data_IF_159333888968
#
_entry.id   IF_159333888968
#
_cell.length_a   1.000
_cell.length_b   1.000
_cell.length_c   1.000
_cell.angle_alpha   90.00
_cell.angle_beta   90.00
_cell.angle_gamma   90.00
#
_symmetry.space_group_name_H-M   'P 1'
#
loop_
_entity.id
_entity.type
_entity.pdbx_description
1 polymer ?
#
# COMPACT_ATOMS: atom_id res chain seq x y z
N UNK A 1 17.34 9.66 -2.71
CA UNK A 1 16.21 8.42 -3.23
C UNK A 1 14.78 8.48 -3.02
N UNK A 2 13.67 8.58 -3.66
CA UNK A 2 12.21 8.53 -3.07
C UNK A 2 11.80 6.93 -2.55
N UNK A 3 11.00 6.73 -1.86
CA UNK A 3 10.09 6.02 -1.53
C UNK A 3 9.53 5.20 -2.55
N UNK A 4 9.26 3.76 -2.86
CA UNK A 4 8.57 3.64 -3.69
C UNK A 4 7.02 2.86 -2.80
N UNK A 5 6.11 3.82 -3.09
CA UNK A 5 5.05 3.98 -2.43
C UNK A 5 3.56 3.22 -3.16
N UNK A 6 2.52 2.67 -2.38
CA UNK A 6 1.39 1.80 -2.79
C UNK A 6 0.24 2.21 -1.90
N UNK A 7 -0.72 1.52 -2.93
CA UNK A 7 -1.89 2.15 -2.06
C UNK A 7 -3.06 1.20 -2.39
N UNK A 8 -3.63 0.65 -1.27
CA UNK A 8 -3.94 -0.81 -0.97
C UNK A 8 -5.84 -0.59 -0.35
N UNK A 9 -6.75 -0.55 -1.45
CA UNK A 9 -7.87 -0.54 -1.26
C UNK A 9 -8.40 -2.08 0.21
N UNK A 10 -9.06 -1.62 1.38
CA UNK A 10 -8.65 -2.72 2.22
C UNK A 10 -9.37 -2.10 3.33
N UNK A 11 -10.64 -2.98 3.71
CA UNK A 11 -11.43 -2.93 5.27
C UNK A 11 -11.06 -3.25 6.08
N UNK A 12 -11.73 -2.71 7.40
CA UNK A 12 -10.86 -3.60 8.56
C UNK A 12 -11.49 -5.26 8.40
N UNK A 13 -12.95 -5.43 7.98
CA UNK A 13 -13.16 -6.66 7.90
C UNK A 13 -12.28 -7.38 7.03
N UNK A 14 -11.95 -6.85 6.10
CA UNK A 14 -11.27 -7.99 4.76
C UNK A 14 -9.67 -8.16 5.51
N UNK A 15 -9.18 -7.05 6.55
CA UNK A 15 -8.15 -6.95 7.25
C UNK A 15 -8.04 -8.66 8.31
N UNK A 16 -9.13 -8.75 9.01
CA UNK A 16 -9.80 -9.74 9.61
C UNK A 16 -9.52 -11.05 9.14
N UNK A 17 -10.57 -10.98 7.63
CA UNK A 17 -10.87 -12.03 6.83
C UNK A 17 -9.84 -12.81 6.57
N UNK A 18 -8.58 -11.69 5.82
CA UNK A 18 -7.59 -12.02 5.15
C UNK A 18 -5.89 -12.25 5.50
N UNK A 19 -5.85 -11.09 7.11
CA UNK A 19 -4.40 -11.73 7.80
C UNK A 19 -4.50 -12.10 9.13
N UNK A 20 -5.41 -11.38 10.28
CA UNK A 20 -5.67 -11.64 11.24
C UNK A 20 -6.01 -12.87 11.35
N UNK A 21 -7.23 -13.24 11.04
CA UNK A 21 -7.86 -14.94 11.23
C UNK A 21 -7.27 -15.69 10.47
N UNK A 22 -6.50 -15.80 9.38
CA UNK A 22 -5.57 -16.96 8.56
C UNK A 22 -4.53 -16.81 10.07
N UNK A 23 -3.64 -15.90 9.92
CA UNK A 23 -2.67 -15.89 10.83
C UNK A 23 -2.84 -16.80 11.96
N UNK A 24 -3.77 -16.39 13.16
CA UNK A 24 -4.18 -17.82 13.87
C UNK A 24 -4.31 -19.41 13.62
N UNK A 25 -5.23 -19.67 12.51
CA UNK A 25 -5.04 -20.57 11.88
C UNK A 25 -3.32 -20.94 11.17
N UNK A 26 -2.53 -20.33 11.03
CA UNK A 26 -1.27 -20.65 11.09
C UNK A 26 -0.21 -21.24 12.29
N UNK A 27 -0.63 -20.03 13.16
CA UNK A 27 -0.14 -21.07 14.57
C UNK A 27 -1.04 -22.31 15.11
N UNK A 28 -2.14 -22.58 14.60
CA UNK A 28 -2.56 -24.12 15.05
C UNK A 28 -2.36 -25.00 14.07
N UNK A 29 -1.72 -24.86 13.14
CA UNK A 29 -1.28 -25.75 11.81
C UNK A 29 -2.47 -26.16 11.01
N UNK A 30 -3.60 -25.22 10.73
CA UNK A 30 -4.42 -25.17 9.89
C UNK A 30 -4.23 -24.57 8.53
N UNK A 31 -2.88 -24.81 7.89
CA UNK A 31 -2.57 -23.99 6.86
C UNK A 31 -3.38 -24.29 5.69
N UNK A 32 -3.94 -25.36 5.89
CA UNK A 32 -5.34 -25.76 4.59
C UNK A 32 -6.37 -24.87 4.27
N UNK A 33 -6.68 -24.52 6.08
CA UNK A 33 -7.70 -23.39 5.14
C UNK A 33 -7.24 -22.34 5.14
N UNK A 34 -6.19 -22.10 4.56
CA UNK A 34 -5.21 -20.34 4.27
C UNK A 34 -5.87 -20.83 2.56
N UNK A 35 -5.04 -21.88 1.77
CA UNK A 35 -4.79 -22.68 0.78
C UNK A 35 -6.48 -22.50 0.34
N UNK A 36 -7.63 -23.19 1.24
CA UNK A 36 -9.15 -23.06 0.77
C UNK A 36 -9.68 -21.66 1.00
N UNK A 37 -9.20 -20.89 1.66
CA UNK A 37 -9.86 -19.03 1.46
C UNK A 37 -9.15 -18.69 0.05
N UNK A 38 -7.46 -18.95 -0.26
CA UNK A 38 -6.81 -18.87 -1.52
C UNK A 38 -7.72 -18.66 -2.75
N UNK A 39 -7.85 -20.44 -2.67
CA UNK A 39 -8.95 -20.83 -4.21
C UNK A 39 -9.96 -20.13 -4.25
N UNK A 40 -10.50 -19.89 -3.31
CA UNK A 40 -11.88 -19.46 -3.07
C UNK A 40 -12.27 -18.15 -3.91
N UNK A 41 -11.17 -17.59 -3.63
CA UNK A 41 -11.06 -16.08 -4.08
C UNK A 41 -9.89 -16.54 -5.83
N UNK A 42 -10.05 -17.52 -6.08
CA UNK A 42 -9.27 -17.77 -7.25
C UNK A 42 -7.87 -17.25 -7.24
N UNK A 43 -7.29 -17.49 -6.22
CA UNK A 43 -5.72 -17.01 -6.32
C UNK A 43 -5.15 -18.27 -7.04
N UNK A 44 -4.18 -18.00 -7.70
CA UNK A 44 -3.45 -18.87 -8.51
C UNK A 44 -2.23 -19.55 -7.64
N UNK A 45 -1.85 -21.14 -7.76
CA UNK A 45 -0.95 -21.75 -6.39
C UNK A 45 0.35 -21.29 -6.22
N UNK A 46 0.79 -20.32 -7.06
CA UNK A 46 2.24 -19.71 -7.18
C UNK A 46 1.69 -18.73 -5.89
N UNK A 47 1.07 -17.55 -6.17
CA UNK A 47 0.23 -16.69 -5.44
C UNK A 47 -0.16 -16.80 -3.84
N UNK A 48 -0.98 -18.04 -3.63
CA UNK A 48 -1.44 -19.18 -2.77
C UNK A 48 -0.20 -19.14 -1.77
N UNK A 49 0.78 -20.02 -2.33
CA UNK A 49 2.05 -20.62 -1.39
C UNK A 49 2.84 -19.21 -0.79
N UNK A 50 2.97 -17.62 -2.19
CA UNK A 50 3.22 -16.74 -1.06
C UNK A 50 2.78 -16.10 -0.05
N UNK A 51 1.00 -16.41 -0.32
CA UNK A 51 0.47 -15.79 0.93
C UNK A 51 0.58 -16.35 2.21
N UNK A 52 0.59 -17.91 2.16
CA UNK A 52 0.78 -18.79 3.23
C UNK A 52 1.99 -18.60 4.10
N UNK A 53 3.37 -18.20 3.09
CA UNK A 53 4.49 -17.82 3.43
C UNK A 53 4.87 -16.27 4.11
N UNK A 54 3.94 -15.52 3.59
CA UNK A 54 3.77 -14.00 3.90
C UNK A 54 2.92 -14.64 5.84
N UNK A 55 2.21 -14.96 5.61
CA UNK A 55 1.31 -15.48 7.25
C UNK A 55 2.35 -16.27 7.95
N UNK A 56 2.82 -17.26 7.91
CA UNK A 56 4.18 -17.87 8.53
C UNK A 56 5.10 -16.89 8.91
N UNK A 57 5.73 -15.69 8.06
CA UNK A 57 6.72 -14.83 8.53
C UNK A 57 5.69 -13.78 9.59
N UNK A 58 4.71 -13.59 9.23
CA UNK A 58 3.97 -12.70 10.27
C UNK A 58 3.73 -13.53 11.86
N UNK A 59 3.77 -14.88 11.76
CA UNK A 59 3.41 -15.77 12.87
C UNK A 59 4.76 -15.66 13.54
N UNK A 60 6.27 -14.75 13.00
CA UNK A 60 7.38 -14.99 14.02
C UNK A 60 7.64 -13.64 14.03
N UNK A 61 6.37 -12.44 14.04
CA UNK A 61 6.88 -11.47 14.75
C UNK A 61 7.18 -11.05 15.98
N UNK A 62 7.82 -10.56 16.91
CA UNK A 62 8.27 -10.17 18.29
C UNK A 62 6.82 -9.28 18.54
N UNK A 63 6.87 -9.30 19.51
CA UNK A 63 5.88 -7.92 20.36
C UNK A 63 6.73 -6.89 20.71
N UNK A 64 8.00 -6.77 20.39
CA UNK A 64 8.23 -5.44 20.24
C UNK A 64 8.60 -4.87 19.08
N UNK A 65 8.18 -5.71 18.28
CA UNK A 65 8.17 -4.77 16.63
C UNK A 65 7.13 -4.12 16.37
N UNK A 66 8.06 -3.07 15.84
CA UNK A 66 6.71 -1.91 15.37
C UNK A 66 5.83 -2.60 14.23
N UNK A 67 4.65 -2.37 14.55
CA UNK A 67 3.28 -2.80 13.76
C UNK A 67 3.54 -2.60 12.26
N UNK A 68 3.77 -1.47 11.96
CA UNK A 68 3.99 -0.67 10.58
C UNK A 68 5.02 -1.67 9.75
N UNK A 69 6.40 -1.76 10.78
CA UNK A 69 7.09 -2.96 10.03
C UNK A 69 6.80 -4.46 9.53
N UNK A 70 5.93 -4.67 10.36
CA UNK A 70 5.40 -6.02 10.14
C UNK A 70 4.02 -6.25 10.06
N UNK A 71 3.24 -6.44 11.18
CA UNK A 71 1.53 -6.89 10.69
C UNK A 71 1.18 -6.10 9.62
N UNK A 72 1.36 -4.61 10.04
CA UNK A 72 0.59 -3.80 8.60
C UNK A 72 1.47 -3.60 7.57
N UNK A 73 2.44 -3.89 7.18
CA UNK A 73 3.28 -4.31 6.15
C UNK A 73 2.83 -5.37 5.05
N UNK A 74 2.62 -6.96 6.37
CA UNK A 74 2.42 -7.81 5.67
C UNK A 74 0.49 -8.38 5.15
N UNK A 75 0.00 -7.04 5.95
CA UNK A 75 -1.28 -6.50 5.24
C UNK A 75 -1.40 -6.03 3.93
N UNK A 76 -0.48 -4.92 4.16
CA UNK A 76 -0.47 -4.37 2.53
C UNK A 76 0.02 -5.46 1.53
N UNK A 77 1.27 -6.32 1.56
CA UNK A 77 1.48 -7.22 0.45
C UNK A 77 0.54 -8.53 0.59
N UNK A 78 -0.39 -8.99 1.27
CA UNK A 78 -1.78 -10.18 1.46
C UNK A 78 -2.29 -9.35 0.13
N UNK A 79 -2.99 -8.25 1.20
CA UNK A 79 -4.09 -7.05 0.55
C UNK A 79 -4.01 -7.66 -1.26
N UNK A 80 -2.28 -7.33 -1.83
CA UNK A 80 -2.21 -7.03 -3.10
C UNK A 80 -2.19 -8.56 -3.56
N UNK A 81 -2.72 -9.94 -3.16
CA UNK A 81 -2.81 -10.66 -3.93
C UNK A 81 -4.28 -11.18 -3.99
N UNK A 82 -5.29 -10.39 -3.45
CA UNK A 82 -6.30 -10.14 -3.83
C UNK A 82 -7.07 -9.39 -4.30
N UNK A 83 -6.27 -8.61 -4.99
CA UNK A 83 -7.16 -7.46 -5.79
C UNK A 83 -6.13 -6.57 -5.83
N UNK A 84 -6.89 -5.48 -7.20
CA UNK A 84 -5.63 -4.31 -7.43
C UNK A 84 -5.14 -3.44 -6.63
N UNK A 85 -4.00 -2.76 -6.50
CA UNK A 85 -3.17 -2.20 -5.52
C UNK A 85 -2.32 -0.72 -6.84
N UNK A 86 -2.55 0.23 -6.32
CA UNK A 86 -1.55 1.46 -6.73
C UNK A 86 -0.54 2.10 -6.54
N UNK A 87 0.29 2.26 -7.64
CA UNK A 87 2.03 2.80 -7.39
C UNK A 87 1.95 3.91 -7.66
N UNK A 88 3.06 4.77 -6.63
CA UNK A 88 4.15 6.18 -6.45
C UNK A 88 5.06 5.88 -6.55
N UNK A 89 5.61 6.87 -6.98
CA UNK A 89 7.08 7.45 -6.32
C UNK A 89 7.14 8.44 -5.64
N UNK A 90 7.65 8.28 -4.70
CA UNK A 90 7.74 9.37 -3.51
C UNK A 90 6.59 10.11 -2.88
N UNK A 91 5.71 10.36 -3.14
CA UNK A 91 4.79 10.11 -2.44
C UNK A 91 3.66 9.48 -1.44
N UNK A 92 2.97 10.31 -0.09
CA UNK A 92 2.68 9.60 0.74
C UNK A 92 2.13 9.87 1.24
N UNK A 93 1.06 9.62 1.68
CA UNK A 93 0.24 10.36 2.92
C UNK A 93 0.90 10.67 4.41
N UNK A 94 1.90 9.82 4.83
CA UNK A 94 2.41 9.78 5.56
C UNK A 94 3.48 11.48 5.58
N UNK A 95 4.27 11.35 4.39
CA UNK A 95 4.66 12.69 3.98
C UNK A 95 3.90 13.92 3.93
N UNK A 96 2.49 13.81 3.17
CA UNK A 96 1.91 15.39 3.49
C UNK A 96 1.10 15.34 5.02
N UNK A 97 0.47 14.64 6.13
CA UNK A 97 0.41 14.85 7.30
C UNK A 97 1.94 15.49 8.38
N UNK A 98 2.89 14.72 7.93
CA UNK A 98 4.13 15.53 8.84
C UNK A 98 4.34 16.77 8.15
N UNK A 99 4.35 17.43 6.92
CA UNK A 99 4.02 18.84 6.47
C UNK A 99 2.83 19.63 6.88
N UNK A 100 1.91 18.91 7.32
CA UNK A 100 0.38 19.15 7.31
C UNK A 100 -0.42 18.24 8.30
N UNK A 101 -0.27 18.65 9.68
CA UNK A 101 -0.35 18.21 10.47
C UNK A 101 -2.40 17.73 10.77
N UNK A 102 -3.07 19.15 9.82
CA UNK A 102 -4.66 19.40 9.61
C UNK A 102 -5.19 17.91 8.98
N UNK A 103 -4.06 17.55 7.56
CA UNK A 103 -4.65 16.22 6.99
C UNK A 103 -4.74 15.04 8.10
N UNK A 104 -4.76 14.97 9.29
CA UNK A 104 -4.50 13.81 10.24
C UNK A 104 -6.35 13.62 10.23
N UNK A 105 -7.17 14.28 10.33
CA UNK A 105 -8.64 14.19 10.58
C UNK A 105 -9.05 13.13 8.87
N UNK A 106 -8.28 12.73 8.21
CA UNK A 106 -8.43 11.80 7.08
C UNK A 106 -7.99 10.45 7.52
N UNK A 107 -7.34 10.19 8.83
CA UNK A 107 -6.67 9.18 8.72
C UNK A 107 -7.34 8.25 9.98
N UNK A 108 -7.55 7.22 9.93
CA UNK A 108 -7.65 6.29 11.23
C UNK A 108 -6.63 5.02 11.38
N UNK A 109 -6.69 5.50 12.72
CA UNK A 109 -5.22 4.63 13.64
C UNK A 109 -5.01 3.22 13.46
N UNK A 110 -3.87 2.61 13.73
CA UNK A 110 -3.95 1.10 14.26
C UNK A 110 -4.57 0.81 15.15
N UNK A 111 -4.50 1.33 16.00
CA UNK A 111 -5.19 0.94 17.34
C UNK A 111 -6.90 0.63 17.62
N UNK A 112 -7.60 1.29 16.48
CA UNK A 112 -8.80 1.56 16.51
C UNK A 112 -9.41 0.29 15.66
N UNK A 113 -8.47 -0.16 14.98
CA UNK A 113 -8.78 -1.09 13.88
C UNK A 113 -7.95 -2.60 13.93
N UNK A 114 -7.52 -2.59 14.98
CA UNK A 114 -6.43 -3.96 14.73
C UNK A 114 -6.84 -4.70 16.12
N UNK A 115 -6.91 -5.89 16.23
CA UNK A 115 -7.07 -6.70 17.37
C UNK A 115 -6.53 -6.75 18.31
N UNK A 116 -7.06 -6.96 19.69
CA UNK A 116 -6.43 -6.74 20.88
C UNK A 116 -5.58 -7.63 21.18
N UNK A 117 -5.46 -8.62 20.38
CA UNK A 117 -4.87 -9.66 20.22
C UNK A 117 -3.36 -9.27 19.99
N UNK A 118 -3.19 -8.14 19.27
CA UNK A 118 -1.50 -7.96 18.62
C UNK A 118 -0.72 -6.59 19.10
N UNK A 119 -0.33 -6.66 19.95
CA UNK A 119 -0.27 -5.56 21.21
C UNK A 119 1.03 -4.84 20.94
N UNK A 120 1.34 -4.96 19.40
CA UNK A 120 2.89 -4.59 18.60
C UNK A 120 2.59 -3.05 18.80
N UNK A 121 3.72 -2.45 19.40
CA UNK A 121 3.84 -0.94 18.90
C UNK A 121 3.74 0.12 17.80
N UNK A 122 2.78 0.75 17.56
CA UNK A 122 2.38 1.67 16.17
C UNK A 122 2.90 2.76 16.51
N UNK A 123 3.60 3.19 15.02
CA UNK A 123 3.82 4.50 14.67
C UNK A 123 2.25 5.46 13.49
N UNK A 124 1.70 4.62 13.13
CA UNK A 124 0.64 5.30 12.32
C UNK A 124 1.30 5.75 10.92
N UNK A 125 2.54 5.56 10.45
CA UNK A 125 2.86 6.12 9.09
C UNK A 125 3.92 5.46 8.81
N UNK A 126 4.76 5.55 7.52
CA UNK A 126 6.19 5.29 7.39
C UNK A 126 7.18 6.26 8.23
N UNK A 127 8.07 4.96 8.16
CA UNK A 127 9.37 5.74 9.26
C UNK A 127 10.85 5.13 8.43
N UNK A 128 10.22 4.25 7.20
CA UNK A 128 11.23 3.55 6.88
C UNK A 128 10.83 2.81 5.89
N UNK A 129 11.87 2.02 4.97
CA UNK A 129 11.50 1.24 3.86
C UNK A 129 10.85 0.13 4.53
N UNK A 130 10.08 -0.59 3.33
CA UNK A 130 8.73 -1.92 4.00
C UNK A 130 8.19 -1.59 5.34
N UNK A 131 7.57 -0.74 4.94
CA UNK A 131 6.49 -0.13 6.06
C UNK A 131 5.01 0.25 5.68
N UNK A 132 4.16 -0.14 6.40
CA UNK A 132 2.87 0.81 6.40
C UNK A 132 2.59 2.12 7.00
N UNK A 133 1.78 2.85 6.13
CA UNK A 133 1.95 4.07 6.53
C UNK A 133 0.43 4.50 7.27
N UNK A 134 -0.31 5.65 6.40
CA UNK A 134 -1.60 5.99 7.27
C UNK A 134 -2.53 4.73 6.55
N UNK A 135 -3.36 4.64 7.49
CA UNK A 135 -4.85 3.84 6.86
C UNK A 135 -5.99 5.13 6.89
N UNK A 136 -6.64 5.08 5.51
CA UNK A 136 -8.20 5.97 5.59
C UNK A 136 -9.15 4.80 5.66
N UNK A 137 -10.11 5.41 6.70
CA UNK A 137 -11.29 4.13 6.49
C UNK A 137 -12.23 4.49 5.40
N UNK A 138 -13.16 3.75 5.05
CA UNK A 138 -14.31 4.17 4.27
C UNK A 138 -14.61 5.46 3.83
N UNK A 139 -15.51 5.79 4.94
CA UNK A 139 -15.96 7.28 5.22
C UNK A 139 -15.24 8.25 4.89
N UNK A 140 -13.61 8.22 5.55
CA UNK A 140 -12.18 9.18 5.27
C UNK A 140 -12.07 9.10 3.68
N UNK A 141 -12.13 7.73 2.96
CA UNK A 141 -11.98 8.11 1.36
C UNK A 141 -13.17 8.64 0.64
N UNK A 142 -14.17 8.50 1.61
CA UNK A 142 -15.28 9.54 0.45
C UNK A 142 -15.32 10.94 0.38
N UNK A 143 -14.99 11.00 2.44
CA UNK A 143 -14.93 12.53 2.56
C UNK A 143 -13.67 13.36 1.88
N UNK A 144 -12.54 12.14 1.70
CA UNK A 144 -11.40 12.79 0.92
C UNK A 144 -11.50 13.43 -0.33
N UNK A 145 -12.48 12.61 -0.66
CA UNK A 145 -12.38 12.39 -2.67
C UNK A 145 -13.73 13.86 -2.96
N UNK A 146 -14.53 13.73 -1.49
CA UNK A 146 -15.47 14.94 -2.02
C UNK A 146 -15.02 16.54 -1.32
N UNK A 147 -13.70 16.33 -0.91
CA UNK A 147 -12.96 17.63 -0.08
C UNK A 147 -11.72 17.97 -1.57
N UNK A 148 -11.68 16.66 -2.39
CA UNK A 148 -10.45 17.32 -3.15
C UNK A 148 -11.44 17.94 -4.46
N UNK A 149 -12.90 17.59 -4.29
CA UNK A 149 -13.74 18.43 -5.42
C UNK A 149 -14.26 19.83 -5.38
N UNK A 150 -14.03 19.92 -3.22
CA UNK A 150 -14.94 20.88 -3.12
C UNK A 150 -14.17 22.41 -2.29
N UNK A 151 -13.01 21.76 -2.01
CA UNK A 151 -11.73 22.57 -1.06
C UNK A 151 -10.73 22.98 -2.47
N UNK A 152 -10.46 23.97 -2.71
CA UNK A 152 -9.23 24.04 -4.10
C UNK A 152 -7.84 23.67 -3.29
N UNK A 153 -7.58 24.22 -1.61
CA UNK A 153 -6.61 24.14 -1.24
C UNK A 153 -6.72 22.61 -0.79
N UNK A 154 -6.91 21.38 -0.45
CA UNK A 154 -7.05 19.94 -0.33
C UNK A 154 -6.62 19.59 -1.76
N UNK A 155 -6.98 19.91 -2.50
CA UNK A 155 -6.44 19.33 -3.93
C UNK A 155 -5.09 20.28 -3.99
N UNK A 156 -4.74 21.44 -4.49
CA UNK A 156 -3.80 22.03 -4.48
C UNK A 156 -2.58 21.36 -3.50
N UNK A 157 -2.47 20.74 -2.36
CA UNK A 157 -1.26 20.12 -1.77
C UNK A 157 -1.23 19.09 -1.78
N UNK A 158 -2.44 18.35 -2.31
CA UNK A 158 -1.99 17.18 -3.02
C UNK A 158 -1.31 17.23 -4.39
N UNK A 159 -1.58 17.86 -5.32
CA UNK A 159 -1.16 18.15 -6.48
C UNK A 159 0.20 18.69 -6.18
N UNK A 160 0.89 19.45 -4.87
CA UNK A 160 1.88 19.46 -4.88
C UNK A 160 2.94 18.41 -4.34
N UNK A 161 2.07 17.46 -3.71
CA UNK A 161 3.01 16.51 -3.04
C UNK A 161 3.11 15.09 -4.50
N UNK A 162 2.09 14.71 -5.09
CA UNK A 162 1.44 13.82 -5.89
C UNK A 162 1.72 14.53 -7.69
N UNK A 163 2.68 15.22 -7.78
CA UNK A 163 3.31 15.88 -9.11
C UNK A 163 3.29 15.11 -9.97
N UNK A 164 3.57 15.98 -11.00
CA UNK A 164 3.77 14.59 -12.23
C UNK A 164 2.54 13.69 -12.90
N UNK A 165 1.54 14.00 -13.02
CA UNK A 165 0.39 13.25 -13.16
C UNK A 165 0.22 12.17 -11.51
N UNK A 166 1.46 12.03 -11.04
CA UNK A 166 0.65 11.23 -10.06
C UNK A 166 -0.71 11.20 -8.94
N UNK A 167 -1.16 12.43 -9.45
CA UNK A 167 -2.40 12.86 -8.40
C UNK A 167 -3.31 11.90 -9.43
N UNK A 168 -3.11 11.47 -10.55
CA UNK A 168 -3.96 10.61 -11.32
C UNK A 168 -4.12 9.54 -10.92
N UNK A 169 -3.66 8.83 -10.31
CA UNK A 169 -2.81 7.37 -9.56
C UNK A 169 -3.71 7.31 -8.11
N UNK A 170 -3.39 8.12 -7.50
CA UNK A 170 -3.86 8.62 -6.02
C UNK A 170 -5.12 8.72 -6.08
N UNK A 171 -6.27 9.25 -7.19
CA UNK A 171 -7.50 9.81 -7.07
C UNK A 171 -8.30 8.29 -7.75
N UNK A 172 -7.55 7.16 -8.46
CA UNK A 172 -7.67 5.96 -9.04
C UNK A 172 -8.18 5.50 -8.17
N UNK A 173 -6.78 5.14 -7.04
CA UNK A 173 -7.09 4.19 -5.71
C UNK A 173 -8.05 4.79 -5.01
N UNK A 174 -7.97 5.92 -4.43
CA UNK A 174 -9.01 6.24 -3.88
C UNK A 174 -10.79 6.05 -4.34
N UNK A 175 -10.94 6.39 -6.21
CA UNK A 175 -11.86 6.08 -6.63
C UNK A 175 -12.24 4.40 -5.82
N UNK A 176 -11.08 3.58 -6.17
CA UNK A 176 -11.39 1.93 -6.71
C UNK A 176 -12.23 1.59 -4.92
N UNK A 177 -11.39 2.05 -4.04
CA UNK A 177 -11.70 1.75 -2.69
C UNK A 177 -12.67 2.43 -2.37
N UNK A 178 -13.34 3.43 -2.45
CA UNK A 178 -14.31 4.37 -2.36
C UNK A 178 -15.87 3.31 -3.63
N UNK A 179 -15.71 2.75 -4.52
CA UNK A 179 -16.53 1.93 -5.18
C UNK A 179 -16.38 1.01 -4.54
N UNK A 180 -15.70 0.18 -4.39
CA UNK A 180 -15.86 -1.16 -3.16
C UNK A 180 -15.67 -0.88 -1.73
N UNK A 181 -16.34 -0.06 -1.00
CA UNK A 181 -17.01 0.76 -0.13
C UNK A 181 -15.84 -0.06 1.52
N UNK A 182 -14.43 0.22 0.80
CA UNK A 182 -13.10 -0.44 1.62
C UNK A 182 -12.28 1.42 1.87
N UNK A 183 -11.84 0.84 2.96
CA UNK A 183 -10.78 2.09 2.97
C UNK A 183 -9.44 1.84 1.94
N UNK A 184 -8.46 2.49 2.18
CA UNK A 184 -6.95 2.47 1.75
C UNK A 184 -6.05 2.66 2.73
N UNK A 185 -4.81 1.55 2.51
CA UNK A 185 -3.69 1.78 3.68
C UNK A 185 -2.52 1.99 2.71
N UNK A 186 -1.97 2.60 2.72
CA UNK A 186 -0.41 2.90 2.14
C UNK A 186 0.54 1.99 2.75
N UNK A 187 1.73 1.47 1.99
CA UNK A 187 2.26 0.78 2.18
C UNK A 187 3.96 1.36 1.28
N UNK A 188 4.95 1.04 1.61
CA UNK A 188 6.73 1.22 1.25
C UNK A 188 6.94 -0.11 0.57
N UNK A 189 7.48 -0.28 -0.87
CA UNK A 189 8.50 -1.48 -1.02
C UNK A 189 7.82 -2.45 -0.93
N UNK A 190 6.38 -2.74 -1.47
CA UNK A 190 4.96 -3.74 -2.06
C UNK A 190 5.54 -3.92 -3.00
N UNK A 191 5.91 -3.26 -3.65
CA UNK A 191 6.73 -3.24 -5.68
C UNK A 191 7.87 -2.37 -5.89
N UNK A 192 8.44 -3.07 -5.94
CA UNK A 192 9.92 -2.15 -6.61
C UNK A 192 10.39 -2.43 -8.04
N UNK A 193 9.47 -1.33 -8.82
CA UNK A 193 9.30 -0.97 -10.38
C UNK A 193 11.17 -0.97 -10.48
N UNK A 194 11.61 -1.61 -11.51
CA UNK A 194 13.02 -1.38 -12.26
C UNK A 194 12.80 -0.50 -13.63
N UNK A 195 12.58 0.89 -13.28
CA UNK A 195 12.58 1.72 -14.95
C UNK A 195 13.06 1.61 -15.91
N UNK A 196 14.52 0.96 -15.49
CA UNK A 196 15.51 0.63 -16.91
C UNK A 196 15.34 -0.62 -17.39
N UNK A 197 15.01 -1.95 -16.86
CA UNK A 197 14.63 -2.99 -17.01
C UNK A 197 13.52 -3.35 -16.58
N UNK A 198 12.23 -2.96 -17.15
CA UNK A 198 10.85 -2.82 -16.16
C UNK A 198 10.54 -4.42 -16.34
N UNK A 199 11.05 -5.70 -16.67
CA UNK A 199 10.84 -6.96 -16.86
C UNK A 199 11.71 -7.47 -16.00
N UNK A 200 12.80 -6.31 -14.99
CA UNK A 200 13.25 -7.43 -13.63
C UNK A 200 12.54 -6.37 -12.53
N UNK A 201 11.21 -6.12 -12.48
CA UNK A 201 10.79 -5.34 -11.35
C UNK A 201 10.20 -6.27 -10.80
N UNK A 202 10.64 -6.18 -9.13
CA UNK A 202 10.00 -7.11 -8.19
C UNK A 202 8.44 -6.62 -7.29
N UNK A 203 8.27 -7.53 -6.70
CA UNK A 203 7.07 -7.31 -5.78
C UNK A 203 7.12 -8.65 -4.41
N UNK A 204 6.63 -8.12 -3.48
CA UNK A 204 6.46 -9.10 -2.18
C UNK A 204 4.77 -9.41 -2.70
N UNK A 205 4.00 -8.93 -3.33
CA UNK A 205 2.96 -9.29 -4.02
C UNK A 205 2.28 -9.52 -5.25
N UNK A 206 1.56 -9.31 -5.55
CA UNK A 206 1.30 -10.12 -7.13
C UNK A 206 1.31 -9.13 -8.25
N UNK A 207 1.79 -8.77 -8.74
CA UNK A 207 2.78 -7.89 -9.37
C UNK A 207 1.46 -7.69 -10.70
N UNK A 208 1.06 -8.80 -10.92
CA UNK A 208 -0.40 -8.88 -12.01
C UNK A 208 -1.52 -7.32 -11.34
N UNK A 209 -1.91 -7.08 -10.07
CA UNK A 209 -2.44 -6.81 -9.30
C UNK A 209 -2.18 -5.07 -9.02
N UNK A 210 -0.57 -4.56 -9.42
CA UNK A 210 -0.06 -3.35 -9.94
C UNK A 210 -0.61 -2.60 -10.77
N UNK A 211 -1.34 -1.63 -10.53
CA UNK A 211 -2.06 -0.65 -11.34
C UNK A 211 -0.43 -0.11 -12.13
N UNK A 212 -0.66 0.12 -14.10
CA UNK A 212 0.48 0.29 -14.22
C UNK A 212 0.80 2.33 -14.24
N UNK A 213 -0.37 2.40 -14.51
CA UNK A 213 -0.21 3.93 -14.73
C UNK A 213 0.96 4.90 -13.84
N UNK A 214 1.72 4.24 -12.33
CA UNK A 214 1.92 5.06 -11.57
C UNK A 214 3.78 4.50 -12.39
N UNK A 215 3.23 3.39 -12.26
CA UNK A 215 5.41 2.45 -12.98
C UNK A 215 5.38 3.22 -14.28
N UNK A 216 4.30 3.46 -15.04
CA UNK A 216 5.11 4.20 -16.38
C UNK A 216 5.46 5.35 -16.43
N UNK A 217 4.66 6.18 -15.37
CA UNK A 217 4.98 7.71 -14.77
C UNK A 217 6.49 7.66 -13.91
N UNK A 218 6.78 6.68 -13.80
CA UNK A 218 8.23 6.29 -13.23
C UNK A 218 9.64 6.13 -14.19
N UNK A 219 8.68 5.26 -15.30
CA UNK A 219 9.74 4.75 -16.02
C UNK A 219 9.71 6.52 -17.23
N UNK A 220 9.22 7.16 -17.39
CA UNK A 220 8.95 8.30 -18.52
C UNK A 220 10.25 9.31 -17.39
N UNK A 221 9.86 9.45 -16.08
CA UNK A 221 10.90 10.58 -15.97
C UNK A 221 12.15 9.49 -15.51
N UNK A 222 12.21 8.62 -15.70
CA UNK A 222 14.02 8.02 -15.35
C UNK A 222 14.64 8.11 -16.90
N UNK A 223 13.72 7.91 -17.96
CA UNK A 223 14.19 8.00 -19.39
C UNK A 223 14.34 9.25 -19.75
N UNK A 224 13.72 10.27 -19.46
CA UNK A 224 13.89 11.98 -19.35
C UNK A 224 15.17 12.12 -18.96
N UNK A 225 15.34 12.10 -17.43
CA UNK A 225 16.58 12.70 -16.83
C UNK A 225 17.97 11.76 -17.56
N UNK A 226 17.72 10.35 -17.91
CA UNK A 226 19.02 9.87 -19.00
C UNK A 226 19.26 10.80 -20.07
N UNK A 227 18.25 11.37 -20.79
CA UNK A 227 18.20 11.80 -22.28
C UNK A 227 19.06 12.97 -21.78
N UNK A 228 18.60 13.94 -20.91
CA UNK A 228 19.12 15.22 -20.26
C UNK A 228 20.56 15.27 -20.09
N UNK A 229 21.12 14.00 -19.03
CA UNK A 229 22.60 13.85 -18.47
C UNK A 229 23.15 13.48 -20.05
N UNK A 230 22.50 12.85 -21.13
CA UNK A 230 23.29 12.63 -22.06
C UNK A 230 24.00 13.84 -22.96
N UNK A 231 22.39 14.58 -23.55
CA UNK A 231 22.46 15.76 -24.08
C UNK A 231 23.28 16.85 -23.35
N UNK A 232 23.37 16.94 -21.95
CA UNK A 232 24.12 17.66 -21.24
C UNK A 232 25.88 17.54 -21.55
N UNK A 233 25.97 15.65 -21.99
CA UNK A 233 27.60 15.92 -21.89
C UNK A 233 27.79 15.60 -23.22
N UNK A 234 26.87 16.06 -24.37
CA UNK A 234 27.38 15.67 -26.09
C UNK A 234 27.38 17.86 -26.32
N UNK A 235 27.16 18.35 -25.33
CA UNK A 235 27.57 19.92 -25.59
C UNK A 235 28.76 20.84 -24.84
#
# INVERSE_FOLDING_TARGET
MGYDVSFHPISPEEMREWYFTPLTWIQQGQEEKVLALAAQHGMEDFYAEKYLNTLRVGTETESNELFDKSHGFYIAVIQGFFRDYYYTRGSAFSFLVEQKPEYARYFTSWEQITPVSFPNPMQNRIIENYCSGVYLSPDQVIQLLKDMEQDPKVLEDLEGLWSNGQIAVLKKALSAAAKSGVGLLEATEVVEPNPISPNESTSYSNLYHCDRDGVYLYIDAVSGQLADAIGKNEG
#
